data_IF_941577510918
#
_entry.id   IF_941577510918
#
_cell.length_a   1.000
_cell.length_b   1.000
_cell.length_c   1.000
_cell.angle_alpha   90.00
_cell.angle_beta   90.00
_cell.angle_gamma   90.00
#
_symmetry.space_group_name_H-M   'P 1'
#
loop_
_entity.id
_entity.type
_entity.pdbx_description
1 polymer ?
#
# COMPACT_ATOMS: atom_id res chain seq x y z
N UNK A 1 7.97 -8.83 2.79
CA UNK A 1 8.73 -7.39 2.38
C UNK A 1 9.13 -6.57 3.32
N UNK A 2 9.71 -5.48 3.70
CA UNK A 2 10.14 -4.99 5.09
C UNK A 2 9.99 -3.54 5.34
N UNK A 3 9.59 -3.48 6.55
CA UNK A 3 9.32 -2.07 7.52
C UNK A 3 8.46 -2.12 8.82
N UNK A 4 8.67 -1.18 9.70
CA UNK A 4 8.63 -1.30 10.80
C UNK A 4 7.23 -0.25 11.23
N UNK A 5 7.31 0.74 10.59
CA UNK A 5 6.19 1.46 10.71
C UNK A 5 5.04 1.08 10.31
N UNK A 6 3.84 1.25 11.46
CA UNK A 6 1.98 0.46 11.05
C UNK A 6 1.58 1.02 9.99
N UNK A 7 2.00 2.10 9.57
CA UNK A 7 1.11 2.30 8.15
C UNK A 7 2.23 1.48 6.77
N UNK A 8 3.17 1.14 6.58
CA UNK A 8 4.29 0.29 6.10
C UNK A 8 3.45 -1.32 6.58
N UNK A 9 3.54 -1.74 7.77
CA UNK A 9 2.90 -2.62 8.02
C UNK A 9 1.64 -3.19 7.40
N UNK A 10 1.44 -2.35 7.60
CA UNK A 10 -0.21 -2.34 6.28
C UNK A 10 -0.15 -2.36 5.18
N UNK A 11 0.59 -1.69 4.34
CA UNK A 11 1.00 -1.65 2.83
C UNK A 11 1.34 -2.80 2.95
N UNK A 12 2.19 -3.17 3.66
CA UNK A 12 2.77 -5.44 3.54
C UNK A 12 1.91 -6.04 3.60
N UNK A 13 1.24 -5.74 4.19
CA UNK A 13 0.05 -7.01 4.78
C UNK A 13 -1.30 -6.58 3.50
N UNK A 14 -1.22 -5.72 3.08
CA UNK A 14 -2.18 -5.57 1.76
C UNK A 14 -1.81 -5.94 0.37
N UNK A 15 -0.37 -5.67 0.49
CA UNK A 15 0.34 -5.98 -1.20
C UNK A 15 0.37 -7.61 -0.83
N UNK A 16 0.86 -7.86 0.25
CA UNK A 16 1.36 -10.18 0.93
C UNK A 16 0.12 -10.55 0.50
N UNK A 17 -1.15 -10.40 0.84
CA UNK A 17 -2.57 -10.82 0.79
C UNK A 17 -2.75 -10.80 -0.81
N UNK A 18 -2.63 -9.57 -1.30
CA UNK A 18 -3.00 -9.34 -2.86
C UNK A 18 -2.47 -9.88 -3.67
N UNK A 19 -0.91 -10.18 -3.60
CA UNK A 19 -0.09 -10.55 -4.78
C UNK A 19 -0.24 -12.39 -4.66
N UNK A 20 -0.48 -12.88 -3.44
CA UNK A 20 -0.62 -14.32 -3.19
C UNK A 20 -1.97 -15.05 -2.89
N UNK A 21 -2.96 -14.18 -2.90
CA UNK A 21 -4.78 -14.78 -2.53
C UNK A 21 -5.08 -13.70 -3.97
N UNK A 22 -4.89 -12.79 -4.70
CA UNK A 22 -5.90 -12.08 -5.24
C UNK A 22 -7.09 -11.27 -4.16
N UNK A 23 -6.44 -11.19 -2.93
CA UNK A 23 -7.73 -10.68 -2.31
C UNK A 23 -7.21 -9.34 -1.66
N UNK A 24 -8.36 -8.89 -1.59
CA UNK A 24 -8.27 -7.01 -1.12
C UNK A 24 -8.43 -7.26 0.17
N UNK A 25 -8.05 -6.69 1.26
CA UNK A 25 -8.00 -6.99 2.68
C UNK A 25 -8.93 -5.43 3.17
N UNK A 26 -10.09 -5.46 3.89
CA UNK A 26 -9.80 -4.09 4.45
C UNK A 26 -9.61 -3.89 5.59
N UNK A 27 -9.59 -2.82 5.94
CA UNK A 27 -8.74 -2.33 7.12
C UNK A 27 -9.51 -3.07 8.42
N UNK A 28 -8.34 -3.29 9.38
CA UNK A 28 -8.77 -4.22 10.70
C UNK A 28 -8.75 -3.12 12.28
N UNK A 29 -9.85 -3.30 12.77
CA UNK A 29 -9.29 -2.57 14.10
C UNK A 29 -7.93 -2.21 14.81
N UNK A 30 -7.09 -3.40 14.63
CA UNK A 30 -5.60 -2.69 15.25
C UNK A 30 -4.77 -2.10 14.49
N UNK A 31 -5.59 -1.54 13.18
CA UNK A 31 -4.75 -0.31 13.02
C UNK A 31 -4.55 0.96 13.85
N UNK A 32 -3.32 1.61 13.13
CA UNK A 32 -4.12 3.00 14.39
C UNK A 32 -4.87 4.01 13.75
N UNK A 33 -5.64 4.11 14.98
CA UNK A 33 -6.64 4.95 14.74
C UNK A 33 -6.83 6.34 13.98
N UNK A 34 -5.67 6.64 13.72
CA UNK A 34 -5.42 8.00 13.12
C UNK A 34 -5.69 7.38 11.16
N UNK A 35 -5.45 6.43 11.14
CA UNK A 35 -5.79 5.97 9.70
C UNK A 35 -7.24 5.75 9.48
N UNK A 36 -8.36 5.85 10.47
CA UNK A 36 -9.52 6.05 10.35
C UNK A 36 -10.11 7.28 10.22
N UNK A 37 -9.22 8.15 11.48
CA UNK A 37 -10.07 9.62 11.52
C UNK A 37 -9.60 10.57 10.44
N UNK A 38 -8.53 10.67 9.50
CA UNK A 38 -8.02 11.60 8.71
C UNK A 38 -8.17 11.01 7.10
N UNK A 39 -8.62 11.77 6.64
CA UNK A 39 -8.73 12.09 4.99
C UNK A 39 -6.66 12.54 4.58
N UNK A 40 -5.68 12.09 4.07
CA UNK A 40 -4.83 12.39 3.18
C UNK A 40 -4.74 11.92 2.21
N UNK A 41 -3.63 12.01 1.03
CA UNK A 41 -3.53 11.93 -0.09
C UNK A 41 -1.83 10.92 -0.22
N UNK A 42 -1.91 9.95 -0.07
CA UNK A 42 -0.99 8.71 0.32
C UNK A 42 0.18 8.10 -0.90
N UNK A 43 1.53 7.96 -0.77
CA UNK A 43 1.97 7.49 -1.78
C UNK A 43 3.01 5.89 -1.24
N UNK A 44 2.38 4.83 -2.00
CA UNK A 44 3.05 3.97 -1.84
C UNK A 44 4.53 3.83 -2.97
N UNK A 45 5.51 3.06 -2.05
CA UNK A 45 6.74 2.88 -2.94
C UNK A 45 7.49 1.74 -2.16
N UNK A 46 7.30 0.56 -3.68
CA UNK A 46 8.51 -0.27 -3.45
C UNK A 46 9.64 0.12 -3.79
N UNK A 47 11.05 -0.73 -3.08
CA UNK A 47 12.38 -0.68 -3.61
C UNK A 47 12.48 -2.28 -3.45
N UNK A 48 14.07 -3.07 -4.69
CA UNK A 48 14.32 -3.65 -4.13
C UNK A 48 14.86 -3.76 -3.21
N UNK A 49 15.80 -4.77 -2.45
CA UNK A 49 16.90 -4.93 -1.23
C UNK A 49 18.07 -4.43 -2.00
N UNK A 50 18.34 -4.20 -3.12
CA UNK A 50 19.46 -3.21 -3.81
C UNK A 50 19.23 -1.83 -3.62
N UNK A 51 18.24 -1.53 -3.28
CA UNK A 51 17.86 -0.12 -3.46
C UNK A 51 16.82 0.98 -4.63
N UNK A 52 16.65 0.05 -5.35
CA UNK A 52 16.49 0.29 -6.64
C UNK A 52 14.54 0.10 -6.06
N UNK A 53 14.14 1.49 -7.26
CA UNK A 53 12.55 1.55 -7.37
C UNK A 53 12.16 0.14 -8.19
N UNK A 54 10.71 -0.25 -7.42
CA UNK A 54 9.98 -1.48 -7.99
C UNK A 54 9.15 -0.92 -8.49
N UNK A 55 8.17 0.10 -7.96
CA UNK A 55 6.46 0.11 -8.44
C UNK A 55 6.82 1.67 -7.57
N UNK A 56 5.83 2.57 -8.11
CA UNK A 56 5.33 4.09 -6.71
C UNK A 56 4.10 4.29 -7.36
N UNK A 57 3.07 4.39 -6.61
CA UNK A 57 1.92 5.27 -7.10
C UNK A 57 0.99 5.56 -5.88
N UNK A 58 0.71 6.61 -6.14
CA UNK A 58 -0.10 7.23 -5.24
C UNK A 58 -1.02 8.58 -5.89
N UNK A 59 -1.86 9.27 -4.74
CA UNK A 59 -2.83 10.54 -4.79
C UNK A 59 -2.14 11.44 -3.97
N UNK A 60 -2.20 12.83 -4.72
CA UNK A 60 -1.66 13.86 -3.88
C UNK A 60 -2.93 14.08 -2.99
N UNK A 61 -4.44 14.57 -3.46
CA UNK A 61 -5.06 14.86 -2.68
C UNK A 61 -6.33 13.24 -2.50
N UNK A 62 -6.61 13.28 -0.85
CA UNK A 62 -7.43 11.85 -0.73
C UNK A 62 -8.53 11.75 -1.88
N UNK A 63 -8.51 10.44 -1.92
CA UNK A 63 -9.72 9.72 -2.62
C UNK A 63 -10.70 8.93 -1.81
N UNK A 64 -10.37 8.36 -0.77
CA UNK A 64 -10.83 7.33 -0.26
C UNK A 64 -11.57 8.13 1.02
N UNK A 65 -12.54 7.42 2.04
CA UNK A 65 -13.03 7.74 3.02
C UNK A 65 -12.17 7.99 4.11
N UNK A 66 -10.79 7.31 4.19
CA UNK A 66 -9.97 7.47 5.21
C UNK A 66 -8.42 7.06 4.87
N UNK A 67 -7.17 7.27 5.26
CA UNK A 67 -6.01 7.32 4.71
C UNK A 67 -5.81 5.79 5.12
N UNK A 68 -6.34 4.76 5.79
CA UNK A 68 -6.55 3.12 6.00
C UNK A 68 -6.76 2.36 4.29
N UNK A 69 -8.01 2.99 3.66
CA UNK A 69 -8.02 2.62 2.67
C UNK A 69 -7.46 3.21 1.23
N UNK A 70 -6.84 4.53 1.53
CA UNK A 70 -6.00 5.14 0.62
C UNK A 70 -4.40 4.39 0.34
N UNK A 71 -4.15 3.96 1.63
CA UNK A 71 -2.86 3.32 1.62
C UNK A 71 -2.99 2.00 1.02
N UNK A 72 -3.97 1.16 1.53
CA UNK A 72 -4.76 -0.16 0.68
C UNK A 72 -4.76 -0.07 -0.84
N UNK A 73 -5.28 0.97 -1.22
CA UNK A 73 -5.52 0.75 -2.80
C UNK A 73 -4.36 1.43 -3.70
N UNK A 74 -3.74 2.27 -2.64
CA UNK A 74 -2.38 2.83 -3.86
C UNK A 74 -0.95 1.50 -3.18
N UNK A 75 -1.19 0.87 -2.28
CA UNK A 75 0.06 -0.15 -2.32
C UNK A 75 -0.30 -1.18 -3.04
N UNK A 76 -1.82 -1.82 -3.49
CA UNK A 76 -1.92 -2.86 -4.39
C UNK A 76 -1.38 -1.98 -5.51
N UNK A 77 -1.87 -0.79 -6.19
CA UNK A 77 -1.51 -0.13 -7.71
C UNK A 77 -0.12 -0.06 -7.51
N UNK A 78 0.62 0.64 -6.60
CA UNK A 78 2.03 0.26 -6.49
C UNK A 78 2.60 -1.27 -6.94
N UNK A 79 1.94 -2.27 -6.60
CA UNK A 79 2.50 -3.57 -6.34
C UNK A 79 2.21 -3.90 -7.90
N UNK A 80 1.15 -3.51 -8.47
CA UNK A 80 0.19 -4.38 -9.67
C UNK A 80 0.38 -3.55 -10.86
N UNK A 81 0.37 -2.32 -10.58
CA UNK A 81 -0.32 -1.12 -12.07
C UNK A 81 0.62 -0.15 -12.06
N UNK A 82 1.66 -0.29 -11.75
CA UNK A 82 3.20 0.64 -12.36
C UNK A 82 3.30 0.27 -13.21
N UNK A 83 3.18 0.98 -14.33
CA UNK A 83 3.25 0.64 -16.18
C UNK A 83 4.69 0.66 -16.07
N UNK A 84 5.26 1.15 -15.29
CA UNK A 84 7.24 1.24 -15.62
C UNK A 84 7.60 -0.17 -15.19
N UNK A 85 6.78 -1.04 -14.39
CA UNK A 85 7.13 -2.63 -14.33
C UNK A 85 6.26 -3.44 -14.10
N UNK A 86 6.52 -4.68 -14.33
CA UNK A 86 5.30 -5.95 -14.31
C UNK A 86 5.35 -5.49 -13.22
N UNK A 87 3.81 -6.60 -12.88
CA UNK A 87 3.38 -6.87 -12.05
C UNK A 87 4.21 -7.56 -10.84
N UNK A 88 4.51 -7.67 -8.95
CA UNK A 88 5.30 -8.20 -8.69
C UNK A 88 3.89 -9.19 -8.36
N UNK A 89 5.11 -10.61 -8.36
CA UNK A 89 4.80 -12.30 -7.97
C UNK A 89 5.19 -12.62 -6.54
N UNK A 90 4.72 -13.49 -6.19
CA UNK A 90 4.92 -14.22 -4.93
C UNK A 90 6.23 -14.77 -4.80
#
# INVERSE_FOLDING_TARGET
MKGEHPYVKWAIEVIENYVKYGKVLDPHPDLPKELFERKAGAFVTLHKTDGSLRGCIGTFLPTKENLALEIRDNAIAAATQDPRFPPVSP
#
